data_IF_014558128824
#
_entry.id   IF_014558128824
#
_cell.length_a   1.000
_cell.length_b   1.000
_cell.length_c   1.000
_cell.angle_alpha   90.00
_cell.angle_beta   90.00
_cell.angle_gamma   90.00
#
_symmetry.space_group_name_H-M   'P 1'
#
loop_
_entity.id
_entity.type
_entity.pdbx_description
1 polymer ?
#
# COMPACT_ATOMS: atom_id res chain seq x y z
N UNK A 1 -10.11 25.10 -32.63
CA UNK A 1 -8.78 24.57 -31.68
C UNK A 1 -7.97 23.81 -31.40
N UNK A 2 -6.98 23.74 -32.49
CA UNK A 2 -6.74 22.33 -32.51
C UNK A 2 -5.98 21.82 -31.36
N UNK A 3 -5.99 20.34 -31.36
CA UNK A 3 -5.58 19.59 -30.64
C UNK A 3 -4.19 19.35 -30.38
N UNK A 4 -3.27 19.49 -29.50
CA UNK A 4 -1.77 19.39 -29.73
C UNK A 4 -1.40 17.84 -29.33
N UNK A 5 -1.56 17.29 -30.15
CA UNK A 5 -0.85 15.60 -29.70
C UNK A 5 0.48 15.30 -29.59
N UNK A 6 1.57 16.16 -29.39
CA UNK A 6 2.82 16.00 -28.92
C UNK A 6 2.82 16.33 -27.47
N UNK A 7 2.14 16.27 -26.87
CA UNK A 7 2.11 15.71 -25.35
C UNK A 7 1.59 14.80 -25.13
N UNK A 8 0.02 13.92 -26.09
CA UNK A 8 -0.20 13.07 -25.21
C UNK A 8 0.44 11.36 -25.52
N UNK A 9 1.18 11.29 -25.85
CA UNK A 9 2.40 10.30 -25.90
C UNK A 9 2.99 10.32 -24.58
N UNK A 10 3.55 11.35 -24.02
CA UNK A 10 4.00 11.38 -22.43
C UNK A 10 2.89 11.68 -21.29
N UNK A 11 1.77 11.70 -21.66
CA UNK A 11 0.83 11.64 -20.49
C UNK A 11 0.61 10.17 -20.94
N UNK A 12 0.22 9.59 -21.55
CA UNK A 12 0.20 8.24 -21.93
C UNK A 12 1.13 7.09 -21.09
N UNK A 13 2.16 7.50 -21.28
CA UNK A 13 3.37 7.15 -20.82
C UNK A 13 3.30 6.94 -19.35
N UNK A 14 3.41 7.97 -19.35
CA UNK A 14 3.18 8.33 -18.02
C UNK A 14 2.18 7.56 -17.05
N UNK A 15 1.16 7.62 -17.24
CA UNK A 15 -0.22 7.27 -17.12
C UNK A 15 0.17 5.45 -16.87
N UNK A 16 0.69 5.20 -17.64
CA UNK A 16 1.20 3.35 -17.67
C UNK A 16 2.23 3.14 -16.41
N UNK A 17 3.24 4.13 -16.36
CA UNK A 17 4.17 3.60 -15.65
C UNK A 17 3.37 4.12 -13.92
N UNK A 18 3.19 4.93 -13.50
CA UNK A 18 2.53 5.14 -12.38
C UNK A 18 1.35 3.71 -12.15
N UNK A 19 0.75 3.64 -13.08
CA UNK A 19 -0.52 1.97 -12.64
C UNK A 19 0.47 0.95 -12.64
N UNK A 20 1.60 0.62 -13.36
CA UNK A 20 2.54 -0.25 -13.14
C UNK A 20 3.09 -0.17 -11.97
N UNK A 21 3.49 0.95 -10.95
CA UNK A 21 4.57 0.83 -10.12
C UNK A 21 4.00 0.27 -8.88
N UNK A 22 2.74 0.26 -8.60
CA UNK A 22 2.46 -0.76 -6.89
C UNK A 22 2.28 -2.29 -7.53
N UNK A 23 1.88 -2.57 -9.25
CA UNK A 23 1.59 -3.47 -9.37
C UNK A 23 3.27 -4.59 -9.54
N UNK A 24 4.30 -3.74 -9.74
CA UNK A 24 5.58 -4.03 -9.63
C UNK A 24 6.44 -3.94 -8.11
N UNK A 25 6.01 -3.08 -7.87
CA UNK A 25 6.14 -3.36 -6.16
C UNK A 25 5.43 -3.96 -4.89
N UNK A 26 4.25 -4.58 -5.62
CA UNK A 26 3.65 -5.58 -4.43
C UNK A 26 4.26 -7.13 -5.13
N UNK A 27 4.40 -7.14 -6.13
CA UNK A 27 5.32 -8.57 -6.28
C UNK A 27 6.69 -8.36 -5.90
N UNK A 28 7.37 -7.69 -5.59
CA UNK A 28 8.58 -7.85 -4.98
C UNK A 28 8.17 -7.67 -3.50
N UNK A 29 7.28 -6.86 -2.89
CA UNK A 29 6.83 -7.36 -1.74
C UNK A 29 6.55 -9.19 -1.40
N UNK A 30 5.67 -9.36 -2.36
CA UNK A 30 5.31 -10.87 -1.70
C UNK A 30 6.17 -11.91 -2.39
N UNK A 31 7.37 -11.65 -2.76
CA UNK A 31 8.63 -12.12 -3.60
C UNK A 31 9.63 -12.18 -2.36
N UNK A 32 10.43 -11.41 -1.45
CA UNK A 32 11.37 -11.27 -0.41
C UNK A 32 10.89 -10.54 0.71
N UNK A 33 10.74 -11.15 1.55
CA UNK A 33 10.89 -11.11 2.89
C UNK A 33 11.58 -10.09 3.80
N UNK A 34 10.78 -8.84 3.88
CA UNK A 34 12.22 -7.74 3.73
C UNK A 34 11.64 -6.93 4.77
N UNK A 35 11.93 -6.11 5.55
CA UNK A 35 11.12 -4.89 6.33
C UNK A 35 11.09 -4.06 5.79
N UNK A 36 10.13 -3.17 6.05
CA UNK A 36 9.79 -2.22 5.50
C UNK A 36 10.50 -0.77 5.38
N UNK A 37 11.32 -0.76 6.35
CA UNK A 37 12.45 -0.22 6.80
C UNK A 37 13.58 -0.25 5.75
N UNK A 38 13.71 -2.02 5.02
CA UNK A 38 14.83 -2.11 4.57
C UNK A 38 14.14 -1.35 2.64
N UNK A 39 13.40 -2.26 2.53
CA UNK A 39 12.51 -1.47 1.56
C UNK A 39 12.75 -0.21 0.97
N UNK A 40 12.56 0.88 1.73
CA UNK A 40 12.65 2.25 1.67
C UNK A 40 14.06 2.62 2.06
N UNK A 41 14.72 1.74 2.63
CA UNK A 41 16.20 2.72 2.11
C UNK A 41 16.71 2.23 0.62
N UNK A 42 16.72 0.72 0.09
CA UNK A 42 16.54 0.13 -0.89
C UNK A 42 15.99 1.06 -2.07
N UNK A 43 14.59 1.42 -2.19
CA UNK A 43 14.26 2.28 -2.83
C UNK A 43 15.04 3.80 -3.06
N UNK A 44 15.35 4.23 -2.13
CA UNK A 44 15.89 5.59 -1.80
C UNK A 44 16.88 5.43 -2.33
N UNK A 45 17.89 4.39 -2.21
CA UNK A 45 19.89 4.30 -2.86
C UNK A 45 19.06 4.43 -4.38
N UNK A 46 18.95 3.70 -4.85
CA UNK A 46 18.45 3.28 -6.09
C UNK A 46 18.06 4.15 -6.94
N UNK A 47 17.12 5.03 -6.55
CA UNK A 47 16.45 6.59 -6.83
C UNK A 47 18.18 7.22 -6.75
N UNK A 48 19.03 7.40 -6.00
CA UNK A 48 20.10 8.49 -5.99
C UNK A 48 20.29 7.39 -7.44
N UNK A 49 21.22 6.39 -7.63
CA UNK A 49 21.66 5.88 -8.91
C UNK A 49 21.07 6.11 -9.89
N UNK A 50 19.70 6.43 -9.72
CA UNK A 50 19.13 6.93 -11.22
C UNK A 50 19.40 8.54 -11.55
N UNK A 51 18.83 9.18 -10.55
CA UNK A 51 18.75 10.39 -10.17
C UNK A 51 20.21 11.06 -10.27
N UNK A 52 21.03 10.81 -10.20
CA UNK A 52 22.37 11.52 -9.97
C UNK A 52 23.01 11.80 -11.72
N UNK A 53 23.13 10.40 -12.53
CA UNK A 53 23.74 10.59 -13.78
C UNK A 53 22.40 11.80 -14.42
N UNK A 54 21.16 11.25 -14.53
CA UNK A 54 20.21 12.18 -14.97
C UNK A 54 20.43 13.60 -14.82
N UNK A 55 20.68 13.73 -13.91
CA UNK A 55 21.06 15.83 -13.76
C UNK A 55 22.23 15.98 -14.10
N UNK A 56 23.52 15.06 -13.90
CA UNK A 56 24.02 15.46 -14.54
C UNK A 56 24.13 15.66 -16.27
N UNK A 57 23.26 14.95 -16.93
CA UNK A 57 23.38 14.71 -18.65
C UNK A 57 22.52 15.98 -18.39
N UNK A 58 21.20 16.57 -17.84
CA UNK A 58 20.60 17.76 -18.13
C UNK A 58 21.16 19.03 -17.58
N UNK A 59 21.93 18.90 -16.94
CA UNK A 59 23.31 19.88 -16.69
C UNK A 59 22.96 21.00 -15.73
N UNK A 60 21.99 20.55 -14.82
CA UNK A 60 21.04 21.20 -14.04
C UNK A 60 22.07 21.61 -12.60
N UNK A 61 23.67 21.36 -12.28
CA UNK A 61 25.00 21.66 -11.66
C UNK A 61 25.24 22.82 -12.17
N UNK A 62 25.10 23.44 -13.58
CA UNK A 62 25.29 24.72 -14.34
C UNK A 62 24.35 25.29 -13.45
N UNK A 63 22.74 25.44 -13.51
CA UNK A 63 21.87 26.12 -13.35
C UNK A 63 22.49 26.71 -11.03
N UNK A 64 22.50 25.67 -10.74
CA UNK A 64 22.75 25.53 -9.41
C UNK A 64 24.28 26.19 -9.19
N UNK A 65 24.96 26.35 -9.46
CA UNK A 65 26.44 27.38 -9.64
C UNK A 65 25.98 28.56 -10.28
N UNK A 66 25.27 28.97 -11.23
CA UNK A 66 24.79 30.42 -11.25
C UNK A 66 23.30 31.15 -10.61
N UNK A 67 23.05 30.28 -9.72
CA UNK A 67 22.21 30.58 -8.71
C UNK A 67 22.62 30.93 -7.26
N UNK A 68 23.89 29.82 -7.44
CA UNK A 68 24.55 30.13 -6.02
C UNK A 68 25.77 31.93 -6.42
N UNK A 69 26.01 31.84 -7.30
CA UNK A 69 26.58 33.52 -7.73
C UNK A 69 26.30 34.72 -8.29
N UNK A 70 25.34 34.23 -8.38
CA UNK A 70 23.98 35.16 -8.25
C UNK A 70 23.19 35.75 -7.12
N UNK A 71 23.79 35.38 -5.95
CA UNK A 71 23.69 35.98 -4.64
C UNK A 71 22.79 35.30 -4.14
N UNK A 72 21.93 33.95 -4.33
CA UNK A 72 21.16 32.85 -3.92
C UNK A 72 22.07 32.35 -2.87
N UNK A 73 22.05 32.67 -1.25
CA UNK A 73 22.85 32.32 -0.41
C UNK A 73 21.64 31.40 0.17
N UNK A 74 22.59 29.85 0.35
CA UNK A 74 21.19 29.23 0.98
C UNK A 74 21.72 29.11 2.56
N UNK A 75 20.37 29.91 2.66
CA UNK A 75 20.04 30.59 4.37
C UNK A 75 19.29 29.25 4.87
N UNK A 76 19.92 29.26 6.30
CA UNK A 76 19.55 28.45 7.65
C UNK A 76 18.10 28.16 7.50
N UNK A 77 17.42 28.63 7.36
CA UNK A 77 15.38 28.58 7.27
C UNK A 77 15.43 27.59 6.22
N UNK A 78 16.09 28.03 4.77
CA UNK A 78 16.06 27.14 3.32
C UNK A 78 16.51 25.81 3.66
N UNK A 79 17.65 25.80 4.52
CA UNK A 79 18.36 24.51 4.50
C UNK A 79 17.62 23.67 5.74
N UNK A 80 16.97 24.17 6.68
CA UNK A 80 16.05 23.27 7.50
C UNK A 80 14.93 23.08 6.65
N UNK A 81 14.09 24.06 5.75
CA UNK A 81 12.71 23.32 4.96
C UNK A 81 13.33 22.23 4.31
N UNK A 82 14.50 22.24 3.46
CA UNK A 82 15.04 21.31 2.73
C UNK A 82 15.20 19.92 3.49
N UNK A 83 15.67 19.73 4.95
CA UNK A 83 16.12 18.94 5.71
C UNK A 83 14.59 18.37 6.22
N UNK A 84 13.74 19.19 6.65
CA UNK A 84 12.14 18.97 6.67
C UNK A 84 11.69 18.18 5.38
N UNK A 85 11.65 18.47 4.38
CA UNK A 85 11.04 17.91 2.88
C UNK A 85 11.94 16.69 2.97
N UNK A 86 13.29 15.68 3.06
CA UNK A 86 13.47 14.63 3.07
C UNK A 86 13.57 13.99 3.95
N UNK A 87 13.06 14.31 5.10
CA UNK A 87 12.19 13.93 6.26
C UNK A 87 11.13 13.46 6.05
N UNK A 88 10.18 14.22 5.56
CA UNK A 88 8.71 13.96 5.09
C UNK A 88 8.59 12.98 3.84
N UNK A 89 9.73 13.18 3.02
CA UNK A 89 9.54 12.36 1.40
C UNK A 89 10.21 10.98 1.99
N UNK A 90 10.97 10.81 2.93
CA UNK A 90 11.36 9.18 3.54
C UNK A 90 10.13 8.76 4.05
N UNK A 91 9.48 9.21 5.03
CA UNK A 91 8.11 8.84 5.30
C UNK A 91 7.01 8.45 4.87
N UNK A 92 7.14 9.61 3.68
CA UNK A 92 5.67 8.52 3.03
C UNK A 92 6.27 7.81 1.86
N UNK A 93 7.64 7.85 1.75
CA UNK A 93 8.67 6.39 0.88
C UNK A 93 8.00 5.51 1.94
N UNK A 94 8.39 5.31 3.20
CA UNK A 94 8.07 4.32 4.25
C UNK A 94 6.81 3.91 4.59
N UNK A 95 5.55 4.62 4.61
CA UNK A 95 4.77 4.46 4.19
C UNK A 95 3.70 4.14 2.75
N UNK A 96 4.04 4.30 1.83
CA UNK A 96 3.89 3.66 1.04
C UNK A 96 4.52 2.16 0.89
N UNK A 97 5.51 1.92 1.44
CA UNK A 97 5.52 0.15 1.33
C UNK A 97 4.81 -0.20 2.62
N UNK A 98 4.60 0.49 3.37
CA UNK A 98 3.68 0.02 4.74
C UNK A 98 2.29 -0.38 4.38
N UNK A 99 1.37 0.70 3.51
CA UNK A 99 0.18 0.87 3.05
C UNK A 99 -0.05 -0.57 1.67
N UNK A 100 1.14 -0.42 0.81
CA UNK A 100 1.08 -1.57 -0.30
C UNK A 100 1.38 -2.93 0.27
N UNK A 101 2.40 -3.11 1.59
CA UNK A 101 1.97 -4.80 2.15
C UNK A 101 0.41 -5.02 2.68
N UNK A 102 0.01 -4.27 3.35
CA UNK A 102 -1.00 -4.12 3.72
C UNK A 102 -2.59 -3.91 2.78
N UNK A 103 -2.67 -3.98 1.64
CA UNK A 103 -3.78 -3.09 0.12
C UNK A 103 -3.39 -3.56 -0.92
N UNK A 104 -4.53 -3.93 -1.38
CA UNK A 104 -3.79 -4.32 -3.01
C UNK A 104 -3.49 -2.89 -3.65
N UNK A 105 -2.83 -3.18 -4.84
CA UNK A 105 -2.54 -1.89 -5.66
C UNK A 105 -3.46 -0.90 -6.03
N UNK A 106 -4.70 -1.93 -6.50
CA UNK A 106 -5.77 -0.69 -6.85
C UNK A 106 -6.25 0.38 -5.76
N UNK A 107 -6.11 -0.14 -4.45
CA UNK A 107 -6.60 0.64 -3.28
C UNK A 107 -5.55 1.58 -3.12
N UNK A 108 -3.92 1.06 -3.52
CA UNK A 108 -2.88 2.19 -3.27
C UNK A 108 -3.34 3.23 -4.25
N UNK A 109 -3.28 3.12 -5.47
CA UNK A 109 -3.85 3.96 -6.41
C UNK A 109 -5.00 4.46 -6.27
N UNK A 110 -5.66 4.18 -5.68
CA UNK A 110 -7.25 5.22 -5.33
C UNK A 110 -6.71 5.59 -4.51
N UNK A 111 -6.28 5.62 -3.02
CA UNK A 111 -5.83 6.28 -2.09
C UNK A 111 -4.72 7.51 -2.33
N UNK A 112 -4.04 7.43 -3.36
CA UNK A 112 -3.65 8.54 -3.85
C UNK A 112 -3.88 9.54 -4.47
N UNK A 113 -4.95 9.21 -5.59
CA UNK A 113 -5.95 9.87 -6.36
C UNK A 113 -6.84 10.59 -5.12
N UNK A 114 -7.45 9.73 -4.39
CA UNK A 114 -8.54 10.44 -3.19
C UNK A 114 -7.81 11.72 -2.46
N UNK A 115 -6.30 11.63 -2.22
CA UNK A 115 -5.64 12.16 -1.33
C UNK A 115 -5.48 13.54 -2.07
N UNK A 116 -5.35 13.53 -3.88
CA UNK A 116 -4.94 14.99 -4.45
C UNK A 116 -6.36 15.86 -4.20
N UNK A 117 -7.35 15.09 -4.75
CA UNK A 117 -8.53 15.16 -4.35
C UNK A 117 -9.45 15.98 -3.24
N UNK A 118 -9.24 15.76 -2.39
CA UNK A 118 -8.99 16.07 -0.69
C UNK A 118 -8.69 17.28 -0.51
N UNK A 119 -7.15 17.29 -1.12
CA UNK A 119 -6.21 18.62 -0.92
C UNK A 119 -7.05 19.62 -1.45
N UNK A 120 -7.50 18.94 -3.09
CA UNK A 120 -8.11 20.25 -3.66
C UNK A 120 -9.36 20.97 -2.94
N UNK A 121 -9.84 19.53 -2.72
CA UNK A 121 -11.57 20.13 -1.99
C UNK A 121 -11.43 20.91 -0.50
N UNK A 122 -10.25 20.71 0.18
CA UNK A 122 -9.35 21.55 1.67
C UNK A 122 -9.27 23.04 0.79
N UNK A 123 -8.61 22.99 -0.25
CA UNK A 123 -7.99 24.26 -0.70
C UNK A 123 -9.24 25.26 -1.39
N UNK A 124 -10.10 25.19 -1.83
CA UNK A 124 -11.36 24.82 -2.03
C UNK A 124 -12.55 25.50 -1.11
N UNK A 125 -12.03 25.59 -0.19
CA UNK A 125 -13.25 25.69 1.28
C UNK A 125 -11.92 26.51 2.07
N UNK A 126 -10.80 26.58 1.87
CA UNK A 126 -9.74 27.71 2.93
C UNK A 126 -10.22 28.96 2.15
N UNK A 127 -10.33 29.12 0.28
CA UNK A 127 -9.69 29.90 -0.30
C UNK A 127 -11.16 30.27 -0.69
N UNK A 128 -11.57 31.70 -0.81
CA UNK A 128 -12.79 32.08 -1.17
C UNK A 128 -12.82 32.59 -3.15
N UNK A 129 -12.13 31.57 -3.58
CA UNK A 129 -12.00 31.34 -5.19
C UNK A 129 -12.54 30.47 -5.28
N UNK A 130 -14.32 30.96 -5.76
CA UNK A 130 -15.37 30.26 -6.47
C UNK A 130 -14.87 29.44 -7.36
N UNK A 131 -14.24 27.58 -6.89
CA UNK A 131 -14.61 26.99 -7.96
C UNK A 131 -15.58 26.61 -8.57
N UNK A 132 -15.01 26.46 -10.24
CA UNK A 132 -16.42 26.50 -10.97
C UNK A 132 -17.80 25.37 -10.64
N UNK A 133 -19.08 25.83 -10.52
CA UNK A 133 -19.91 24.63 -10.08
C UNK A 133 -19.44 23.10 -10.76
N UNK A 134 -18.93 22.83 -11.85
CA UNK A 134 -18.83 21.64 -12.37
C UNK A 134 -17.90 20.91 -11.79
N UNK A 135 -16.47 21.94 -11.35
CA UNK A 135 -15.65 21.03 -10.50
C UNK A 135 -15.93 20.55 -9.48
N UNK A 136 -16.97 21.87 -8.23
CA UNK A 136 -16.84 21.14 -7.34
C UNK A 136 -17.98 19.78 -7.51
N UNK A 137 -19.05 19.39 -8.63
CA UNK A 137 -19.56 18.56 -8.70
C UNK A 137 -18.90 17.10 -9.26
N UNK A 138 -18.15 17.37 -10.11
CA UNK A 138 -16.85 16.26 -10.25
C UNK A 138 -16.02 16.01 -8.67
N UNK A 139 -16.01 16.65 -7.96
CA UNK A 139 -15.32 16.63 -6.94
C UNK A 139 -16.16 15.79 -5.78
N UNK A 140 -17.60 16.62 -6.00
CA UNK A 140 -18.69 14.99 -4.83
C UNK A 140 -18.15 13.67 -5.66
N UNK A 141 -18.73 13.50 -6.86
CA UNK A 141 -18.69 12.67 -7.46
C UNK A 141 -17.72 11.61 -7.37
N UNK A 142 -16.32 12.31 -7.50
CA UNK A 142 -15.01 11.46 -6.78
C UNK A 142 -15.04 11.29 -5.39
N UNK A 143 -15.18 11.99 -4.46
CA UNK A 143 -15.40 11.43 -3.05
C UNK A 143 -16.19 10.85 -3.15
N UNK A 144 -17.69 10.49 -3.46
CA UNK A 144 -18.29 9.13 -3.36
C UNK A 144 -18.17 7.92 -4.03
N UNK A 145 -17.88 8.20 -5.09
CA UNK A 145 -17.03 6.93 -5.84
C UNK A 145 -15.72 6.34 -4.93
N UNK A 146 -14.95 7.28 -4.31
CA UNK A 146 -13.58 6.68 -3.15
C UNK A 146 -14.34 5.89 -2.15
N UNK A 147 -15.52 7.04 -1.52
CA UNK A 147 -16.28 6.07 -0.52
C UNK A 147 -17.20 4.98 -0.48
N UNK A 148 -17.88 4.68 -1.70
CA UNK A 148 -18.97 3.29 -2.40
C UNK A 148 -16.96 2.10 -2.72
N UNK A 149 -16.20 2.60 -3.22
CA UNK A 149 -14.98 1.92 -2.84
C UNK A 149 -14.18 1.15 -1.76
N UNK A 150 -14.76 2.07 -1.01
CA UNK A 150 -13.75 1.81 0.52
C UNK A 150 -15.03 0.80 1.10
N UNK A 151 -15.93 1.05 1.11
CA UNK A 151 -17.19 0.00 1.70
C UNK A 151 -17.40 -1.26 1.23
N UNK A 152 -17.13 -1.03 -0.35
CA UNK A 152 -17.18 -2.59 -0.85
C UNK A 152 -15.91 -3.31 -0.43
N UNK A 153 -14.77 -2.70 -0.39
CA UNK A 153 -13.66 -3.51 -0.06
C UNK A 153 -13.82 -4.23 1.78
N UNK A 154 -14.26 -3.04 2.50
CA UNK A 154 -14.97 -3.35 4.10
C UNK A 154 -15.34 -4.79 4.07
N UNK A 155 -16.94 -4.88 3.20
CA UNK A 155 -17.21 -5.73 2.93
C UNK A 155 -17.11 -7.30 2.67
N UNK A 156 -16.05 -7.23 1.36
CA UNK A 156 -15.48 -8.29 1.06
C UNK A 156 -14.64 -8.71 2.09
N UNK A 157 -14.03 -7.85 2.61
CA UNK A 157 -12.87 -8.40 4.06
C UNK A 157 -13.66 -9.24 5.20
N UNK A 158 -14.82 -8.74 5.04
CA UNK A 158 -15.59 -8.92 6.33
C UNK A 158 -15.98 -10.28 6.18
N UNK A 159 -16.52 -11.00 4.79
CA UNK A 159 -17.48 -12.05 4.40
C UNK A 159 -15.92 -12.49 4.41
N UNK A 160 -14.60 -12.55 4.02
CA UNK A 160 -13.46 -13.44 4.10
C UNK A 160 -13.32 -13.75 5.62
N UNK A 161 -13.42 -13.07 6.47
CA UNK A 161 -13.38 -12.96 7.60
C UNK A 161 -14.53 -14.22 8.48
N UNK A 162 -15.53 -13.82 8.06
CA UNK A 162 -16.77 -14.69 8.29
C UNK A 162 -16.27 -15.89 7.75
N UNK A 163 -15.50 -16.26 6.82
CA UNK A 163 -16.04 -17.38 5.96
C UNK A 163 -14.81 -18.17 6.96
N UNK A 164 -13.85 -17.65 6.93
CA UNK A 164 -12.87 -18.72 7.64
C UNK A 164 -12.77 -18.70 9.04
N UNK A 165 -13.88 -18.00 9.99
CA UNK A 165 -14.07 -18.19 11.33
C UNK A 165 -15.16 -19.51 10.71
N UNK A 166 -15.97 -19.86 9.97
CA UNK A 166 -16.71 -20.99 9.93
C UNK A 166 -15.96 -22.09 9.26
N UNK A 167 -14.77 -22.26 8.80
CA UNK A 167 -13.87 -23.03 8.53
C UNK A 167 -12.81 -23.79 9.64
N UNK A 168 -12.85 -22.97 10.34
CA UNK A 168 -12.07 -23.25 11.43
C UNK A 168 -12.96 -23.61 12.53
N UNK A 169 -14.15 -23.32 12.68
CA UNK A 169 -14.79 -23.89 13.66
C UNK A 169 -15.36 -25.79 12.78
N UNK A 170 -15.26 -26.03 11.97
CA UNK A 170 -15.84 -26.97 11.40
C UNK A 170 -14.74 -28.04 11.65
N UNK A 171 -13.45 -27.57 11.01
CA UNK A 171 -12.01 -28.30 11.56
C UNK A 171 -11.99 -28.38 13.05
N UNK A 172 -12.24 -27.93 13.71
CA UNK A 172 -12.20 -28.09 15.62
C UNK A 172 -13.69 -28.96 15.67
N UNK A 173 -14.82 -29.22 15.37
CA UNK A 173 -15.72 -30.05 15.40
C UNK A 173 -15.51 -31.65 14.78
N UNK A 174 -14.43 -31.57 13.70
CA UNK A 174 -13.72 -32.84 13.16
C UNK A 174 -12.93 -33.57 14.00
N UNK A 175 -12.21 -32.78 15.40
CA UNK A 175 -11.20 -33.15 15.43
C UNK A 175 -11.89 -33.90 16.68
N UNK A 176 -12.88 -33.31 18.13
CA UNK A 176 -13.86 -33.86 19.09
C UNK A 176 -14.24 -34.94 18.61
N UNK A 177 -14.98 -35.18 17.32
CA UNK A 177 -16.20 -36.19 17.14
C UNK A 177 -15.28 -37.55 16.86
N UNK A 178 -13.71 -37.48 16.99
CA UNK A 178 -13.12 -39.03 15.95
C UNK A 178 -12.58 -39.64 17.43
N UNK A 179 -12.90 -38.97 18.47
CA UNK A 179 -11.79 -39.15 20.01
C UNK A 179 -12.51 -40.11 20.64
N UNK A 180 -13.96 -40.46 20.64
CA UNK A 180 -14.99 -40.95 21.54
C UNK A 180 -15.22 -42.84 20.76
N UNK A 181 -15.17 -42.61 20.00
CA UNK A 181 -15.53 -44.09 18.87
C UNK A 181 -13.98 -45.06 19.30
N UNK A 182 -13.27 -44.20 19.20
CA UNK A 182 -11.55 -44.73 19.35
C UNK A 182 -11.63 -45.43 21.15
N UNK A 183 -12.18 -44.28 21.70
CA UNK A 183 -11.57 -44.82 23.01
C UNK A 183 -12.39 -45.91 23.81
N UNK A 184 -13.80 -45.79 23.47
CA UNK A 184 -14.63 -47.03 23.61
C UNK A 184 -14.61 -48.38 23.23
N UNK A 185 -13.84 -48.22 21.93
CA UNK A 185 -13.75 -49.21 21.21
C UNK A 185 -12.06 -50.11 21.75
N UNK A 186 -11.50 -49.50 21.99
CA UNK A 186 -10.03 -49.61 22.86
C UNK A 186 -10.23 -49.80 24.62
N UNK A 187 -11.21 -49.67 25.16
CA UNK A 187 -11.90 -50.34 26.55
C UNK A 187 -12.40 -51.64 26.58
N UNK A 188 -13.43 -51.93 25.76
CA UNK A 188 -14.23 -52.70 25.33
C UNK A 188 -13.29 -54.22 25.09
N UNK A 189 -11.88 -54.21 25.33
CA UNK A 189 -10.69 -55.54 24.73
C UNK A 189 -10.02 -55.89 25.65
N UNK A 190 -9.72 -55.00 27.09
CA UNK A 190 -8.99 -55.24 28.25
C UNK A 190 -9.70 -55.94 29.45
N UNK A 191 -10.99 -56.29 29.04
CA UNK A 191 -11.49 -57.36 30.06
C UNK A 191 -12.13 -58.73 30.02
N UNK A 192 -10.78 -59.00 29.22
CA UNK A 192 -11.40 -60.63 28.48
C UNK A 192 -10.10 -61.52 28.92
N UNK A 193 -9.02 -61.07 29.10
CA UNK A 193 -8.14 -61.91 29.41
C UNK A 193 -7.29 -62.84 31.03
N UNK A 194 -8.25 -62.33 32.21
CA UNK A 194 -7.01 -62.67 33.37
C UNK A 194 -8.56 -63.28 34.33
N UNK A 195 -9.12 -64.67 33.54
CA UNK A 195 -9.47 -65.87 34.69
C UNK A 195 -9.02 -67.20 34.08
N UNK A 196 -7.45 -67.39 34.29
CA UNK A 196 -7.33 -68.61 34.85
C UNK A 196 -5.32 -68.76 34.82
N UNK A 197 -5.72 -69.10 36.30
CA UNK A 197 -4.18 -69.55 36.66
C UNK A 197 -4.04 -70.37 38.18
N UNK A 198 -4.14 -71.83 37.91
CA UNK A 198 -4.73 -72.63 39.77
C UNK A 198 -3.48 -72.29 40.36
N UNK A 199 -3.57 -72.60 41.52
CA UNK A 199 -2.46 -72.81 42.72
C UNK A 199 -2.05 -74.20 42.69
N UNK A 200 -0.94 -73.94 43.51
CA UNK A 200 0.00 -75.02 43.42
C UNK A 200 1.09 -74.28 44.32
#
# INVERSE_FOLDING_TARGET
>A
KGFKVDNMGWVFLYGLVNASYPIVTKLVIASKEMTSWGRTYYNNIMTFIVFLPMALVLGEYSRLLSASAGGSTVTMPSLALLVGSCIWGTAISFLGFLVLANVSATTFNLMGNTNKILTLAVNGLLWEKHASLQANMGLLVSLVGAALYAEARRRQTNAEKAGQGQKDMEMQRGDEGGGKEDKEALLGMDDSSEQDKPAK
#
